data_IF_979131998602
#
_entry.id   IF_979131998602
#
_cell.length_a   1.000
_cell.length_b   1.000
_cell.length_c   1.000
_cell.angle_alpha   90.00
_cell.angle_beta   90.00
_cell.angle_gamma   90.00
#
_symmetry.space_group_name_H-M   'P 1'
#
loop_
_entity.id
_entity.type
_entity.pdbx_description
1 polymer ?
#
# COMPACT_ATOMS: atom_id res chain seq x y z
N UNK A 1 -22.95 7.94 -6.51
CA UNK A 1 -22.38 7.05 -5.59
C UNK A 1 -20.60 7.25 -5.85
N UNK A 2 -20.08 7.09 -4.80
CA UNK A 2 -18.61 6.65 -4.88
C UNK A 2 -17.78 6.46 -5.30
N UNK A 3 -16.69 6.21 -6.12
CA UNK A 3 -15.83 4.91 -6.52
C UNK A 3 -15.22 4.67 -5.76
N UNK A 4 -15.00 3.20 -5.02
CA UNK A 4 -13.87 2.35 -4.59
C UNK A 4 -12.92 2.37 -5.40
N UNK A 5 -11.52 2.93 -4.38
CA UNK A 5 -10.28 2.34 -5.67
C UNK A 5 -9.25 2.23 -4.88
N UNK A 6 -8.77 1.13 -5.18
CA UNK A 6 -7.63 0.85 -4.73
C UNK A 6 -6.29 1.13 -5.31
N UNK A 7 -5.17 1.65 -4.70
CA UNK A 7 -3.73 1.69 -4.89
C UNK A 7 -2.87 0.80 -4.96
N UNK A 8 -2.15 0.35 -5.89
CA UNK A 8 -0.50 -0.55 -5.75
C UNK A 8 0.73 0.99 -6.07
N UNK A 9 1.10 1.13 -5.35
CA UNK A 9 2.44 2.07 -5.84
C UNK A 9 3.13 2.71 -4.70
N UNK A 10 3.25 3.67 -4.95
CA UNK A 10 3.90 4.54 -4.32
C UNK A 10 2.97 5.37 -3.47
N UNK A 11 3.48 6.24 -1.62
CA UNK A 11 2.90 7.08 -1.23
C UNK A 11 2.28 8.40 -2.00
N UNK A 12 3.08 8.42 -3.25
CA UNK A 12 2.35 9.51 -3.91
C UNK A 12 1.13 9.72 -4.73
N UNK A 13 0.58 8.26 -4.88
CA UNK A 13 -0.25 7.93 -5.92
C UNK A 13 -1.66 7.63 -5.10
N UNK A 14 -1.32 7.15 -3.52
CA UNK A 14 -2.29 7.57 -2.39
C UNK A 14 -2.58 9.02 -2.38
N UNK A 15 -1.34 9.30 -2.65
CA UNK A 15 -1.62 11.15 -1.54
C UNK A 15 -2.54 12.07 -2.32
N UNK A 16 -2.89 11.33 -4.07
CA UNK A 16 -4.64 11.51 -4.70
C UNK A 16 -5.70 11.79 -3.74
N UNK A 17 -6.02 10.84 -2.64
CA UNK A 17 -6.60 10.34 -1.97
C UNK A 17 -6.54 10.94 -0.42
N UNK A 18 -5.91 12.04 -0.18
CA UNK A 18 -5.58 12.83 1.08
C UNK A 18 -6.53 14.18 0.89
N UNK A 19 -7.16 14.70 1.47
CA UNK A 19 -8.10 15.63 1.90
C UNK A 19 -7.44 16.92 2.08
N UNK A 20 -6.20 16.81 2.60
CA UNK A 20 -5.14 17.78 2.68
C UNK A 20 -4.15 18.39 0.95
N UNK A 21 -4.38 17.64 0.32
CA UNK A 21 -3.73 17.81 -1.10
C UNK A 21 -5.25 18.02 -2.24
N UNK A 22 -6.19 17.05 -2.27
CA UNK A 22 -6.96 17.12 -2.79
C UNK A 22 -8.72 17.35 -1.93
N UNK A 23 -8.78 18.63 -1.31
CA UNK A 23 -9.98 18.48 -0.61
C UNK A 23 -11.32 17.66 -0.74
N UNK A 24 -11.90 17.47 -2.14
CA UNK A 24 -12.79 17.07 -2.90
C UNK A 24 -12.83 15.56 -3.44
N UNK A 25 -12.30 14.76 -3.26
CA UNK A 25 -12.05 13.68 -3.60
C UNK A 25 -12.91 12.42 -3.16
N UNK A 26 -13.92 12.91 -1.89
CA UNK A 26 -14.17 12.71 -1.21
C UNK A 26 -16.03 12.12 -1.82
N UNK A 27 -16.08 13.42 -2.33
CA UNK A 27 -17.44 13.79 -3.42
C UNK A 27 -17.70 12.40 -4.34
N UNK A 28 -16.51 11.69 -5.02
CA UNK A 28 -16.51 11.05 -6.11
C UNK A 28 -15.55 9.62 -5.96
N UNK A 29 -14.37 9.68 -5.24
CA UNK A 29 -13.85 8.47 -4.94
C UNK A 29 -13.66 8.09 -2.96
N UNK A 30 -13.59 6.63 -3.07
CA UNK A 30 -13.05 6.35 -1.83
C UNK A 30 -11.89 5.37 -2.05
N UNK A 31 -10.55 5.82 -1.20
CA UNK A 31 -9.76 4.86 -1.31
C UNK A 31 -9.69 3.87 -0.24
N UNK A 32 -9.86 2.20 -0.64
CA UNK A 32 -10.78 1.32 0.09
C UNK A 32 -9.08 0.39 0.25
N UNK A 33 -7.86 0.08 -0.42
CA UNK A 33 -7.06 -0.53 -0.30
C UNK A 33 -6.04 -0.04 -0.74
N UNK A 34 -5.13 0.16 -0.08
CA UNK A 34 -3.74 0.45 -0.10
C UNK A 34 -2.51 -0.25 -0.26
N UNK A 35 -1.40 -0.69 -1.17
CA UNK A 35 -0.37 -1.22 -0.57
C UNK A 35 1.24 -0.07 -1.16
N UNK A 36 1.89 -0.30 -0.15
CA UNK A 36 3.41 0.78 -0.34
C UNK A 36 4.22 -0.01 -0.49
N UNK A 37 5.56 0.84 -1.61
CA UNK A 37 6.67 0.04 -0.89
C UNK A 37 7.06 -1.37 -1.17
N UNK A 38 5.89 -2.16 -2.16
CA UNK A 38 6.08 -3.65 -2.25
C UNK A 38 6.68 -3.52 -3.39
N UNK A 39 6.86 -4.68 -4.20
CA UNK A 39 7.31 -5.20 -5.34
C UNK A 39 5.97 -6.16 -5.93
N UNK A 40 5.95 -6.34 -7.21
CA UNK A 40 4.48 -7.41 -7.99
C UNK A 40 5.57 -8.95 -7.31
N UNK A 41 6.82 -8.62 -7.67
CA UNK A 41 7.21 -10.66 -7.09
C UNK A 41 6.83 -10.15 -5.56
N UNK A 42 7.08 -9.45 -4.63
CA UNK A 42 7.00 -9.60 -3.49
C UNK A 42 5.28 -9.92 -2.92
N UNK A 43 4.32 -9.10 -3.43
CA UNK A 43 3.28 -9.21 -3.39
C UNK A 43 2.21 -11.11 -4.01
N UNK A 44 3.00 -11.48 -5.38
CA UNK A 44 3.12 -12.87 -5.64
C UNK A 44 3.43 -14.11 -4.91
N UNK A 45 4.62 -13.56 -4.41
CA UNK A 45 5.04 -14.57 -3.47
C UNK A 45 4.72 -15.19 -2.37
N UNK A 46 4.91 -16.52 -1.64
CA UNK A 46 3.57 -16.67 -0.37
C UNK A 46 4.32 -15.71 0.29
N UNK A 47 3.05 -16.20 1.69
CA UNK A 47 3.35 -15.71 3.12
C UNK A 47 5.23 -15.84 3.87
N UNK A 48 5.34 -14.73 4.28
CA UNK A 48 6.89 -15.12 4.62
C UNK A 48 6.93 -14.91 6.46
N UNK A 49 7.13 -15.68 6.70
CA UNK A 49 7.34 -15.81 8.58
C UNK A 49 8.54 -15.37 9.24
N UNK A 50 7.86 -14.29 10.02
CA UNK A 50 8.68 -13.33 10.36
C UNK A 50 8.27 -13.20 12.41
N UNK A 51 9.21 -12.79 13.01
CA UNK A 51 9.03 -12.44 14.27
C UNK A 51 8.86 -10.75 13.93
N UNK A 52 7.67 -10.39 14.23
CA UNK A 52 7.17 -9.08 14.80
C UNK A 52 7.96 -7.88 15.97
N UNK A 53 8.56 -8.80 16.41
CA UNK A 53 8.99 -8.32 17.53
C UNK A 53 11.01 -7.69 17.12
N UNK A 54 11.02 -8.75 16.04
CA UNK A 54 12.37 -8.48 15.47
C UNK A 54 12.83 -7.83 14.14
N UNK A 55 11.54 -7.40 13.90
CA UNK A 55 11.21 -5.63 12.75
C UNK A 55 12.06 -4.63 13.97
N UNK A 56 12.94 -4.49 13.16
CA UNK A 56 13.61 -3.05 14.08
C UNK A 56 13.80 -1.81 13.28
N UNK A 57 12.65 -0.95 14.02
CA UNK A 57 12.38 0.23 13.38
C UNK A 57 12.66 1.83 14.20
N UNK A 58 13.87 1.59 14.88
CA UNK A 58 14.04 2.28 16.00
C UNK A 58 14.74 3.80 15.40
N UNK A 59 14.79 4.01 14.57
CA UNK A 59 15.52 5.78 14.35
C UNK A 59 14.69 6.41 13.34
N UNK A 60 13.47 6.36 13.08
CA UNK A 60 12.50 7.47 11.83
C UNK A 60 11.21 7.62 12.52
N UNK A 61 10.77 8.96 12.34
CA UNK A 61 9.46 9.81 12.48
C UNK A 61 8.36 8.52 11.85
N UNK A 62 8.66 7.89 11.08
CA UNK A 62 7.87 7.08 10.09
C UNK A 62 7.95 5.77 10.10
N UNK A 63 8.60 5.11 11.92
CA UNK A 63 9.12 4.16 12.23
C UNK A 63 7.50 2.71 12.24
N UNK A 64 6.70 3.48 12.95
CA UNK A 64 5.58 2.83 12.76
C UNK A 64 4.53 2.37 11.83
N UNK A 65 4.57 3.55 10.56
CA UNK A 65 3.58 3.33 9.42
C UNK A 65 4.60 2.36 8.42
N UNK A 66 6.11 2.61 8.27
CA UNK A 66 7.27 1.21 8.22
C UNK A 66 7.06 0.11 8.48
N UNK A 67 6.78 -0.20 9.78
CA UNK A 67 6.32 -1.25 10.17
C UNK A 67 4.99 -1.78 9.94
N UNK A 68 3.78 -1.52 9.43
CA UNK A 68 3.18 -1.82 9.03
C UNK A 68 2.85 -2.06 7.99
N UNK A 69 3.75 -1.65 7.15
CA UNK A 69 3.91 -1.76 5.52
C UNK A 69 4.57 -2.99 5.07
N UNK A 70 5.78 -2.99 5.79
CA UNK A 70 6.47 -4.07 6.15
C UNK A 70 5.48 -5.58 6.70
N UNK A 71 5.01 -5.44 7.21
CA UNK A 71 3.76 -6.59 7.75
C UNK A 71 2.97 -7.04 7.07
N UNK A 72 2.15 -5.69 6.27
CA UNK A 72 1.31 -5.97 5.29
C UNK A 72 2.09 -6.55 4.41
N UNK A 73 3.30 -6.19 4.02
CA UNK A 73 3.65 -6.82 2.83
C UNK A 73 4.57 -8.29 3.08
N UNK A 74 5.05 -8.66 4.05
CA UNK A 74 5.45 -9.86 4.70
C UNK A 74 4.12 -11.18 4.94
N UNK A 75 3.05 -10.70 5.18
CA UNK A 75 1.66 -11.25 5.25
C UNK A 75 1.09 -11.27 3.57
N UNK A 76 1.24 -10.55 2.67
CA UNK A 76 0.82 -11.04 1.79
C UNK A 76 -0.97 -10.14 1.74
N UNK A 77 -1.10 -8.83 2.44
CA UNK A 77 -2.43 -8.78 2.78
C UNK A 77 -3.17 -8.17 1.55
N UNK A 78 -2.19 -7.12 0.92
CA UNK A 78 -3.08 -7.01 -0.63
C UNK A 78 -4.18 -7.46 -1.47
N UNK A 79 -3.56 -8.67 -1.70
CA UNK A 79 -4.62 -9.44 -2.55
C UNK A 79 -5.96 -9.96 -1.71
N UNK A 80 -5.61 -10.31 -0.92
CA UNK A 80 -6.92 -10.51 0.51
C UNK A 80 -7.46 -9.40 0.36
N UNK A 81 -7.17 -8.17 0.70
CA UNK A 81 -7.65 -6.54 1.12
C UNK A 81 -8.90 -6.21 -0.52
N UNK A 82 -7.87 -6.55 -1.72
CA UNK A 82 -8.26 -6.37 -2.93
C UNK A 82 -9.67 -7.40 -2.97
N UNK A 83 -10.06 -8.41 -3.06
CA UNK A 83 -10.65 -9.38 -2.65
C UNK A 83 -12.33 -8.88 -1.88
N UNK A 84 -11.08 -8.94 -0.88
CA UNK A 84 -12.44 -8.36 0.36
C UNK A 84 -13.12 -7.20 0.06
N UNK A 85 -12.46 -6.02 -0.28
CA UNK A 85 -12.68 -4.91 -0.28
C UNK A 85 -13.70 -4.30 -1.92
N UNK A 86 -13.42 -5.54 -2.89
CA UNK A 86 -13.95 -4.97 -4.49
C UNK A 86 -14.22 -3.91 -4.38
N UNK A 87 -12.69 -3.05 -5.16
CA UNK A 87 -12.74 -1.66 -5.61
C UNK A 87 -13.53 -1.97 -6.95
N UNK A 88 -13.64 -0.60 -7.65
CA UNK A 88 -14.19 0.02 -8.81
C UNK A 88 -13.00 -0.33 -9.70
N UNK A 89 -11.92 0.11 -9.16
CA UNK A 89 -10.59 0.67 -10.10
C UNK A 89 -9.44 0.30 -9.30
N UNK A 90 -8.59 -0.47 -10.01
CA UNK A 90 -6.95 -0.31 -9.56
C UNK A 90 -6.14 0.25 -10.17
N UNK A 91 -5.52 1.34 -9.55
CA UNK A 91 -4.24 2.38 -9.85
C UNK A 91 -2.98 1.52 -9.15
N UNK A 92 -2.55 1.40 -10.57
CA UNK A 92 -1.03 0.42 -10.45
C UNK A 92 0.08 1.74 -10.87
N UNK A 93 0.83 2.24 -9.91
CA UNK A 93 2.25 2.63 -9.89
C UNK A 93 3.53 1.48 -9.57
N UNK A 94 4.47 1.46 -10.48
CA UNK A 94 5.65 0.22 -10.05
C UNK A 94 6.50 1.58 -9.95
N UNK A 95 6.41 1.76 -9.07
CA UNK A 95 7.58 2.76 -8.18
C UNK A 95 9.07 1.93 -8.49
N UNK A 96 9.83 2.49 -9.06
CA UNK A 96 10.98 1.57 -9.87
C UNK A 96 12.26 1.10 -8.69
N UNK A 97 12.71 -0.16 -8.26
CA UNK A 97 13.60 -0.08 -8.37
C UNK A 97 14.08 -0.45 -8.88
N UNK A 98 15.01 0.86 -9.63
CA UNK A 98 15.99 0.61 -10.78
C UNK A 98 17.06 0.42 -10.01
N UNK A 99 17.74 -1.28 -10.00
CA UNK A 99 19.24 -0.98 -9.44
C UNK A 99 19.92 -1.02 -10.66
N UNK A 100 20.48 -0.21 -11.13
CA UNK A 100 21.56 -0.08 -12.03
C UNK A 100 22.72 -0.57 -11.63
N UNK A 101 23.35 -1.78 -12.25
CA UNK A 101 23.91 -2.54 -12.05
C UNK A 101 25.49 -1.86 -11.68
#
# INVERSE_FOLDING_TARGET
MQKKIACYGSCITRDNFNSKLNHNYKERYRCVVTSEHSSIISVLSPEVKFDSEKLDYTVSKFASRNKEIAEADLNKTFLRDLIENQPDYLIMDIFLIFFLG
#
